data_IF_506988142198
#
_entry.id   IF_506988142198
#
_cell.length_a   1.000
_cell.length_b   1.000
_cell.length_c   1.000
_cell.angle_alpha   90.00
_cell.angle_beta   90.00
_cell.angle_gamma   90.00
#
_symmetry.space_group_name_H-M   'P 1'
#
loop_
_entity.id
_entity.type
_entity.pdbx_description
1 polymer ?
#
# COMPACT_ATOMS: atom_id res chain seq x y z
N UNK A 1 -6.55 -22.15 -16.55
CA UNK A 1 -6.04 -22.24 -15.03
C UNK A 1 -7.52 -22.10 -14.23
N UNK A 2 -8.44 -21.28 -14.90
CA UNK A 2 -9.73 -21.13 -13.86
C UNK A 2 -10.84 -20.79 -15.15
N UNK A 3 -11.20 -21.95 -15.37
CA UNK A 3 -12.53 -21.78 -16.32
C UNK A 3 -14.32 -22.10 -15.83
N UNK A 4 -14.21 -21.28 -14.65
CA UNK A 4 -15.40 -21.40 -13.86
C UNK A 4 -15.20 -19.93 -13.16
N UNK A 5 -16.81 -20.02 -12.98
CA UNK A 5 -16.55 -18.28 -12.28
C UNK A 5 -16.48 -18.41 -10.96
N UNK A 6 -15.58 -17.42 -10.69
CA UNK A 6 -14.75 -17.95 -9.37
C UNK A 6 -14.37 -16.26 -8.51
N UNK A 7 -14.21 -15.84 -7.64
CA UNK A 7 -14.23 -14.65 -6.97
C UNK A 7 -12.48 -14.48 -7.15
N UNK A 8 -12.61 -13.48 -6.82
CA UNK A 8 -10.74 -13.10 -6.58
C UNK A 8 -10.03 -13.26 -5.43
N UNK A 9 -11.20 -13.53 -4.33
CA UNK A 9 -10.57 -14.37 -2.60
C UNK A 9 -10.63 -15.93 -3.54
N UNK A 10 -11.62 -16.37 -4.00
CA UNK A 10 -11.27 -17.87 -4.08
C UNK A 10 -10.04 -18.13 -5.12
N UNK A 11 -9.70 -17.20 -5.71
CA UNK A 11 -8.90 -17.41 -6.84
C UNK A 11 -7.30 -17.20 -5.63
N UNK A 12 -7.28 -16.53 -5.04
CA UNK A 12 -6.43 -16.08 -3.89
C UNK A 12 -5.92 -17.70 -2.83
N UNK A 13 -6.94 -17.96 -2.51
CA UNK A 13 -7.16 -19.16 -1.98
C UNK A 13 -6.69 -20.65 -2.86
N UNK A 14 -6.82 -20.70 -3.73
CA UNK A 14 -6.89 -21.71 -4.78
C UNK A 14 -5.37 -21.56 -5.06
N UNK A 15 -5.01 -20.62 -5.36
CA UNK A 15 -3.61 -19.81 -5.93
C UNK A 15 -2.93 -20.32 -4.61
N UNK A 16 -2.67 -20.13 -3.52
CA UNK A 16 -2.18 -19.97 -2.09
C UNK A 16 -1.89 -21.79 -1.80
N UNK A 17 -2.87 -22.78 -2.35
CA UNK A 17 -2.92 -24.20 -2.22
C UNK A 17 -2.11 -24.74 -2.91
N UNK A 18 -1.38 -24.31 -4.27
CA UNK A 18 -0.79 -25.03 -5.10
C UNK A 18 1.26 -25.02 -4.02
N UNK A 19 0.99 -24.70 -3.77
CA UNK A 19 2.35 -24.76 -2.22
C UNK A 19 2.25 -24.68 -1.53
N UNK A 20 2.51 -25.30 0.04
CA UNK A 20 2.98 -25.37 0.96
C UNK A 20 3.44 -24.06 1.59
N UNK A 21 4.81 -23.64 0.71
CA UNK A 21 5.52 -22.57 1.03
C UNK A 21 4.76 -21.24 1.05
N UNK A 22 3.78 -21.01 -0.19
CA UNK A 22 2.70 -20.04 -0.40
C UNK A 22 1.72 -20.34 0.71
N UNK A 23 1.13 -21.42 1.08
CA UNK A 23 -0.22 -21.03 2.28
C UNK A 23 0.39 -20.73 3.58
N UNK A 24 1.56 -20.89 4.21
CA UNK A 24 2.10 -20.28 5.86
C UNK A 24 2.26 -19.26 5.30
N UNK A 25 3.19 -18.58 4.19
CA UNK A 25 3.57 -17.57 4.15
C UNK A 25 2.73 -16.50 4.06
N UNK A 26 1.03 -16.99 3.35
CA UNK A 26 -0.25 -16.10 3.11
C UNK A 26 -0.66 -15.94 4.67
N UNK A 27 -0.87 -17.65 5.07
CA UNK A 27 -1.17 -17.19 6.36
C UNK A 27 -0.36 -16.40 7.46
N UNK A 28 0.83 -16.55 7.73
CA UNK A 28 1.49 -15.30 8.51
C UNK A 28 1.52 -14.19 8.22
N UNK A 29 1.18 -14.00 6.75
CA UNK A 29 1.10 -12.41 6.38
C UNK A 29 -0.56 -11.92 6.77
N UNK A 30 -1.88 -13.02 6.79
CA UNK A 30 -2.75 -12.55 6.80
C UNK A 30 -2.58 -12.66 8.45
N UNK A 31 -1.86 -13.05 9.38
CA UNK A 31 -2.07 -13.49 11.07
C UNK A 31 -1.39 -11.69 11.33
N UNK A 32 -0.26 -11.34 10.48
CA UNK A 32 0.39 -10.16 10.46
C UNK A 32 -0.55 -9.05 10.18
N UNK A 33 -1.14 -8.93 9.09
CA UNK A 33 -2.33 -7.52 8.58
C UNK A 33 -3.11 -7.35 9.58
N UNK A 34 -3.73 -8.67 10.24
CA UNK A 34 -4.61 -8.53 11.41
C UNK A 34 -4.19 -7.74 12.29
N UNK A 35 -3.55 -8.04 12.66
CA UNK A 35 -2.40 -6.95 14.00
C UNK A 35 -2.21 -5.65 13.60
N UNK A 36 -1.76 -5.55 11.91
CA UNK A 36 -2.17 -4.13 11.55
C UNK A 36 -3.18 -3.56 11.44
N UNK A 37 -4.09 -4.03 11.07
CA UNK A 37 -5.63 -3.70 11.06
C UNK A 37 -6.19 -2.92 12.91
N UNK A 38 -5.87 -3.88 13.89
CA UNK A 38 -6.27 -3.76 15.05
C UNK A 38 -5.58 -3.18 15.66
N UNK A 39 -4.28 -1.68 15.13
CA UNK A 39 -3.40 -1.48 15.59
C UNK A 39 -2.39 -1.75 16.83
N UNK A 40 -2.26 -3.22 16.89
CA UNK A 40 -1.66 -3.87 17.75
C UNK A 40 -0.14 -3.83 17.44
N UNK A 41 0.55 -3.08 17.63
CA UNK A 41 2.05 -2.84 16.89
C UNK A 41 3.08 -3.92 17.81
N UNK A 42 2.58 -4.64 19.38
CA UNK A 42 3.39 -5.48 20.10
C UNK A 42 3.00 -6.99 19.29
N UNK A 43 1.65 -7.21 19.09
CA UNK A 43 2.03 -8.70 18.55
C UNK A 43 2.51 -8.58 17.19
N UNK A 44 2.16 -7.22 16.63
CA UNK A 44 2.54 -7.33 15.10
C UNK A 44 4.19 -7.37 15.24
N UNK A 45 5.08 -6.19 15.83
CA UNK A 45 6.12 -6.57 16.27
C UNK A 45 7.26 -7.95 16.30
N UNK A 46 6.22 -8.52 17.61
CA UNK A 46 6.92 -9.62 18.24
C UNK A 46 6.57 -10.73 17.01
N UNK A 47 5.51 -11.28 16.23
CA UNK A 47 5.40 -11.83 15.43
C UNK A 47 6.33 -11.30 14.19
N UNK A 48 6.92 -10.30 13.51
CA UNK A 48 8.04 -10.71 13.24
C UNK A 48 9.42 -10.40 13.72
N UNK A 49 9.67 -11.10 14.60
CA UNK A 49 10.97 -10.88 15.23
C UNK A 49 11.10 -12.71 15.55
N UNK A 50 9.84 -13.43 16.16
CA UNK A 50 9.44 -14.88 16.06
C UNK A 50 10.10 -15.51 14.59
N UNK A 51 9.47 -14.66 13.62
CA UNK A 51 9.28 -15.26 12.24
C UNK A 51 10.99 -15.04 11.47
N UNK A 52 11.89 -14.87 12.19
CA UNK A 52 13.62 -14.42 11.89
C UNK A 52 14.36 -16.03 11.52
N UNK A 53 13.72 -16.80 11.93
CA UNK A 53 14.52 -18.02 12.18
C UNK A 53 13.78 -19.01 11.19
N UNK A 54 12.17 -18.53 10.80
CA UNK A 54 11.69 -19.58 10.15
C UNK A 54 12.60 -19.65 9.00
N UNK A 55 12.33 -21.16 8.78
CA UNK A 55 13.17 -22.30 7.86
C UNK A 55 12.36 -21.71 6.60
N UNK A 56 10.65 -21.75 6.31
CA UNK A 56 9.65 -21.96 5.52
C UNK A 56 9.91 -20.32 5.08
N UNK A 57 9.67 -19.29 5.44
CA UNK A 57 9.34 -18.25 4.46
C UNK A 57 10.61 -17.96 3.97
N UNK A 58 9.99 -17.86 2.42
CA UNK A 58 11.38 -17.30 1.77
C UNK A 58 11.90 -16.42 2.06
N UNK A 59 13.51 -16.31 1.74
CA UNK A 59 14.61 -15.50 1.89
C UNK A 59 14.04 -13.48 1.53
N UNK A 60 13.63 -13.50 0.46
CA UNK A 60 12.94 -12.24 0.29
C UNK A 60 12.36 -11.97 0.96
N UNK A 61 11.20 -12.58 1.76
CA UNK A 61 10.43 -12.02 2.45
C UNK A 61 10.59 -11.44 4.23
N UNK A 62 11.85 -12.90 4.69
CA UNK A 62 12.43 -12.34 5.77
C UNK A 62 13.07 -11.22 5.47
N UNK A 63 14.12 -10.67 4.24
CA UNK A 63 14.57 -9.53 4.07
C UNK A 63 13.82 -8.36 4.31
N UNK A 64 12.53 -8.16 4.05
CA UNK A 64 10.87 -7.11 4.28
C UNK A 64 10.80 -6.99 5.52
N UNK A 65 10.37 -8.48 5.96
CA UNK A 65 10.31 -8.49 7.54
C UNK A 65 11.67 -7.38 8.51
N UNK A 66 12.65 -8.03 8.47
CA UNK A 66 13.79 -7.27 8.65
C UNK A 66 14.03 -5.72 8.69
N UNK A 67 13.51 -5.46 7.78
CA UNK A 67 13.54 -3.80 6.53
C UNK A 67 12.23 -3.00 7.74
N UNK A 68 11.05 -4.33 8.27
CA UNK A 68 10.38 -3.75 8.96
C UNK A 68 10.70 -3.08 10.24
N UNK A 69 11.39 -4.16 11.05
CA UNK A 69 11.71 -4.31 12.45
C UNK A 69 13.36 -2.34 12.82
N UNK A 70 13.89 -2.40 11.08
CA UNK A 70 14.46 -0.93 11.56
C UNK A 70 13.50 0.00 11.27
N UNK A 71 12.17 0.17 10.95
CA UNK A 71 11.31 0.86 10.81
C UNK A 71 10.05 1.09 12.10
N UNK A 72 10.98 0.41 13.34
CA UNK A 72 9.81 -0.29 14.13
C UNK A 72 8.98 1.26 15.09
N UNK A 73 10.23 1.66 15.56
CA UNK A 73 9.70 3.42 15.98
C UNK A 73 8.72 4.22 15.40
N UNK A 74 8.71 4.12 13.99
CA UNK A 74 8.14 5.15 13.12
C UNK A 74 6.79 4.65 12.90
N UNK A 75 6.64 3.05 12.58
CA UNK A 75 5.76 2.03 12.44
C UNK A 75 4.45 1.80 13.84
N UNK A 76 5.43 1.90 14.82
CA UNK A 76 4.63 1.93 16.38
C UNK A 76 4.00 3.46 16.51
N UNK A 77 4.46 4.63 16.21
CA UNK A 77 3.75 6.10 15.75
C UNK A 77 2.90 5.50 14.75
N UNK A 78 3.06 5.32 13.67
CA UNK A 78 2.20 5.46 12.81
C UNK A 78 0.71 4.44 13.23
N UNK A 79 1.02 3.55 13.70
CA UNK A 79 0.11 2.55 14.63
C UNK A 79 -1.13 2.68 15.17
N UNK A 80 -0.12 4.24 16.08
CA UNK A 80 -0.89 4.92 17.79
C UNK A 80 -1.68 6.10 17.39
N UNK A 81 -0.82 6.78 16.15
CA UNK A 81 -1.78 8.20 16.10
C UNK A 81 -3.80 7.64 15.15
N UNK A 82 -4.39 8.55 15.30
CA UNK A 82 -5.52 8.05 14.59
C UNK A 82 -5.61 8.40 13.00
N UNK A 83 -4.67 9.28 12.59
CA UNK A 83 -4.25 9.74 11.04
C UNK A 83 -4.01 8.60 10.10
N UNK A 84 -4.46 8.79 9.10
CA UNK A 84 -4.46 7.81 7.80
C UNK A 84 -3.35 8.78 6.68
N UNK A 85 -2.66 7.92 5.99
CA UNK A 85 -1.95 8.79 4.67
C UNK A 85 -2.54 9.15 3.81
N UNK A 86 -4.01 9.15 3.42
CA UNK A 86 -4.83 9.16 2.50
C UNK A 86 -4.81 10.80 2.18
N UNK A 87 -4.86 11.66 3.08
CA UNK A 87 -4.52 13.27 2.79
C UNK A 87 -3.39 13.49 2.19
N UNK A 88 -2.14 12.93 2.90
CA UNK A 88 -0.28 13.01 2.38
C UNK A 88 -0.32 12.58 0.79
N UNK A 89 -1.12 11.50 0.73
CA UNK A 89 -1.26 10.52 -0.85
C UNK A 89 -2.21 11.40 -1.69
N UNK A 90 -3.33 11.71 -1.47
CA UNK A 90 -3.85 13.19 -1.88
C UNK A 90 -3.14 14.26 -2.75
N UNK A 91 -2.81 14.46 -1.71
CA UNK A 91 -1.73 15.86 -1.86
C UNK A 91 -0.75 15.49 -2.91
N UNK A 92 0.01 14.38 -2.30
CA UNK A 92 1.03 14.04 -3.45
C UNK A 92 0.54 13.77 -4.70
N UNK A 93 -0.51 13.28 -4.73
CA UNK A 93 -0.99 12.77 -6.78
C UNK A 93 -1.43 14.07 -7.16
N UNK A 94 -2.23 14.65 -6.40
CA UNK A 94 -2.19 16.55 -6.92
C UNK A 94 -1.12 17.33 -7.31
N UNK A 95 0.19 17.13 -6.77
CA UNK A 95 1.50 17.41 -6.98
C UNK A 95 1.98 16.81 -8.35
N UNK A 96 1.93 15.50 -8.33
CA UNK A 96 2.11 14.68 -9.20
C UNK A 96 1.45 14.75 -10.97
N UNK A 97 0.10 15.27 -10.72
CA UNK A 97 -0.77 15.57 -11.84
C UNK A 97 -0.31 17.13 -12.70
N UNK A 98 -0.60 17.71 -11.67
CA UNK A 98 0.18 19.37 -11.95
C UNK A 98 1.41 19.30 -12.30
N UNK A 99 2.16 18.36 -12.31
CA UNK A 99 3.77 18.39 -12.57
C UNK A 99 3.71 17.56 -14.10
N UNK A 100 2.53 16.77 -14.37
CA UNK A 100 2.39 16.24 -15.68
C UNK A 100 1.87 17.26 -16.61
N UNK A 101 1.07 18.25 -16.29
CA UNK A 101 0.13 19.18 -16.78
C UNK A 101 1.01 20.16 -17.09
N UNK A 102 1.84 20.25 -16.32
CA UNK A 102 2.94 21.74 -16.59
C UNK A 102 4.09 21.58 -17.56
N UNK A 103 4.17 20.17 -18.10
CA UNK A 103 5.48 19.44 -18.83
C UNK A 103 5.36 20.19 -20.01
N UNK A 104 6.26 20.78 -20.82
CA UNK A 104 6.20 21.28 -21.64
C UNK A 104 5.68 23.29 -21.77
N UNK A 105 5.50 23.38 -20.78
CA UNK A 105 5.20 25.23 -20.51
C UNK A 105 6.60 25.49 -20.32
N UNK A 106 7.21 26.72 -20.72
CA UNK A 106 8.02 27.35 -20.53
C UNK A 106 7.77 28.41 -19.20
N UNK A 107 6.49 29.00 -19.20
CA UNK A 107 5.83 30.03 -18.52
C UNK A 107 5.10 29.37 -17.54
N UNK A 108 5.32 29.31 -16.45
CA UNK A 108 3.88 29.33 -15.36
C UNK A 108 2.63 29.51 -15.88
N UNK A 109 2.65 31.16 -16.46
CA UNK A 109 1.34 31.53 -16.63
C UNK A 109 0.49 31.11 -17.78
N UNK A 110 1.16 30.44 -18.68
CA UNK A 110 0.61 29.40 -19.85
C UNK A 110 -0.47 28.33 -18.99
N UNK A 111 0.59 27.23 -18.16
CA UNK A 111 0.24 27.04 -17.30
C UNK A 111 -1.46 27.04 -16.41
N UNK A 112 -1.17 28.11 -15.48
CA UNK A 112 -2.12 28.98 -14.88
C UNK A 112 -3.35 29.41 -15.69
N UNK A 113 -3.36 29.79 -16.68
CA UNK A 113 -4.02 29.86 -18.31
C UNK A 113 -4.75 28.97 -18.67
N UNK A 114 -4.06 27.80 -18.75
CA UNK A 114 -4.67 26.70 -18.98
C UNK A 114 -5.70 25.61 -18.07
N UNK A 115 -5.19 25.63 -16.80
CA UNK A 115 -5.85 25.09 -15.98
C UNK A 115 -7.08 26.59 -15.58
N UNK A 116 -7.16 27.32 -15.81
CA UNK A 116 -8.18 28.47 -15.73
C UNK A 116 -9.51 27.88 -16.57
N UNK A 117 -8.95 28.34 -18.00
CA UNK A 117 -9.89 27.30 -18.76
C UNK A 117 -10.23 26.42 -18.78
N UNK A 118 -9.53 25.32 -18.34
CA UNK A 118 -10.35 23.43 -17.98
C UNK A 118 -11.16 23.71 -17.11
N UNK A 119 -11.22 24.36 -16.16
CA UNK A 119 -12.32 24.75 -15.07
C UNK A 119 -13.43 25.81 -15.45
N UNK A 120 -13.17 26.46 -16.92
CA UNK A 120 -14.27 27.44 -17.09
C UNK A 120 -15.59 26.79 -17.61
N UNK A 121 -15.42 25.29 -18.78
CA UNK A 121 -16.35 24.93 -19.07
C UNK A 121 -17.01 24.05 -18.05
N UNK A 122 -16.49 23.67 -17.19
CA UNK A 122 -17.41 23.19 -15.65
C UNK A 122 -18.57 24.75 -15.25
N UNK A 123 -18.11 25.55 -15.57
CA UNK A 123 -19.14 26.58 -14.59
C UNK A 123 -20.33 26.94 -15.49
N UNK A 124 -20.09 26.94 -17.16
CA UNK A 124 -21.08 27.50 -18.35
C UNK A 124 -21.84 25.72 -18.80
N UNK A 125 -21.53 24.71 -17.97
CA UNK A 125 -21.97 23.66 -19.04
C UNK A 125 -23.77 23.37 -17.14
N UNK A 126 -24.15 23.78 -16.72
CA UNK A 126 -25.18 24.01 -15.96
C UNK A 126 -26.58 24.96 -16.81
#
# INVERSE_FOLDING_TARGET
LFDRYISAQDIALELANYSPVLKETWEFYQLLLGYFKDRNADYFFDLIRESRSSEFLPQNFRNKLAFLLKKEESIRLALSVPYNNGLVEGTNNKIKLLKRSAFGYRKHEHLFARIYWMQADTVYSV
#
